data_IF_334330882557
#
_entry.id   IF_334330882557
#
_cell.length_a   1.000
_cell.length_b   1.000
_cell.length_c   1.000
_cell.angle_alpha   90.00
_cell.angle_beta   90.00
_cell.angle_gamma   90.00
#
_symmetry.space_group_name_H-M   'P 1'
#
loop_
_entity.id
_entity.type
_entity.pdbx_description
1 polymer ?
#
# COMPACT_ATOMS: atom_id res chain seq x y z
N UNK A 1 11.91 8.26 -0.74
CA UNK A 1 11.92 7.35 -1.72
C UNK A 1 10.41 6.11 -1.40
N UNK A 2 9.88 5.38 -2.61
CA UNK A 2 8.46 4.98 -2.47
C UNK A 2 8.97 3.06 -2.65
N UNK A 3 8.14 2.54 -2.55
CA UNK A 3 8.33 1.30 -2.38
C UNK A 3 7.42 0.47 -2.31
N UNK A 4 7.01 -0.27 -3.66
CA UNK A 4 5.36 -0.80 -4.08
C UNK A 4 5.62 -2.32 -3.93
N UNK A 5 4.51 -2.55 -3.09
CA UNK A 5 4.67 -4.01 -2.74
C UNK A 5 4.09 -4.61 -4.39
N UNK A 6 4.08 -4.15 -5.24
CA UNK A 6 3.96 -4.71 -6.57
C UNK A 6 5.42 -4.71 -7.20
N UNK A 7 5.88 -4.29 -6.31
CA UNK A 7 7.98 -4.49 -6.56
C UNK A 7 8.29 -6.03 -6.31
N UNK A 8 7.12 -6.40 -5.29
CA UNK A 8 7.57 -7.76 -5.02
C UNK A 8 6.62 -8.66 -4.67
N UNK A 9 5.75 -8.73 -6.29
CA UNK A 9 5.38 -9.69 -6.62
C UNK A 9 5.95 -10.90 -7.12
N UNK A 10 6.04 -12.38 -7.26
CA UNK A 10 6.54 -13.58 -7.61
C UNK A 10 6.35 -12.82 -9.24
N UNK A 11 6.74 -13.84 -10.22
CA UNK A 11 6.82 -13.82 -11.66
C UNK A 11 5.50 -14.79 -11.92
N UNK A 12 4.96 -14.47 -12.95
CA UNK A 12 3.12 -15.07 -13.09
C UNK A 12 3.33 -16.61 -13.25
N UNK A 13 4.03 -16.71 -13.79
CA UNK A 13 4.27 -18.27 -13.62
C UNK A 13 4.80 -18.78 -12.48
N UNK A 14 5.36 -18.57 -11.17
CA UNK A 14 5.23 -19.19 -9.88
C UNK A 14 4.10 -18.33 -9.02
N UNK A 15 2.61 -17.59 -9.83
CA UNK A 15 1.67 -17.07 -9.32
C UNK A 15 0.78 -18.01 -8.69
N UNK A 16 0.68 -18.55 -7.45
CA UNK A 16 0.04 -20.44 -7.49
C UNK A 16 -1.84 -19.91 -7.66
N UNK A 17 -2.15 -21.48 -8.14
CA UNK A 17 -3.56 -21.08 -8.54
C UNK A 17 -4.81 -21.71 -7.74
N UNK A 18 -5.42 -20.20 -7.73
CA UNK A 18 -6.64 -20.45 -6.72
C UNK A 18 -7.26 -22.01 -6.41
N UNK A 19 -7.31 -22.39 -5.18
CA UNK A 19 -7.43 -24.01 -5.12
C UNK A 19 -8.92 -24.35 -5.40
N UNK A 20 -10.23 -23.99 -5.87
CA UNK A 20 -11.29 -24.12 -6.22
C UNK A 20 -11.35 -23.81 -7.93
N UNK A 21 -10.61 -22.31 -7.92
CA UNK A 21 -11.30 -21.89 -9.42
C UNK A 21 -10.45 -22.26 -10.41
N UNK A 22 -8.84 -22.80 -10.20
CA UNK A 22 -7.99 -23.05 -10.58
C UNK A 22 -7.50 -21.95 -12.26
N UNK A 23 -7.60 -21.13 -11.56
CA UNK A 23 -6.73 -19.48 -12.25
C UNK A 23 -5.43 -18.96 -10.88
N UNK A 24 -4.77 -18.35 -11.69
CA UNK A 24 -3.48 -17.34 -11.15
C UNK A 24 -4.76 -16.41 -10.10
N UNK A 25 -3.65 -16.72 -8.39
CA UNK A 25 -4.18 -15.70 -7.64
C UNK A 25 -3.18 -14.54 -7.24
N UNK A 26 -3.74 -13.55 -7.82
CA UNK A 26 -2.64 -12.31 -7.45
C UNK A 26 -3.37 -11.66 -6.39
N UNK A 27 -3.74 -12.15 -5.69
CA UNK A 27 -4.63 -11.47 -4.19
C UNK A 27 -4.24 -11.97 -3.21
N UNK A 28 -4.58 -13.02 -3.05
CA UNK A 28 -4.46 -14.14 -2.14
C UNK A 28 -2.45 -13.92 -1.17
N UNK A 29 -2.67 -13.16 -0.40
CA UNK A 29 -1.24 -12.84 0.22
C UNK A 29 0.10 -13.97 0.73
N UNK A 30 -0.40 -15.15 1.06
CA UNK A 30 0.48 -16.32 1.29
C UNK A 30 1.26 -16.07 -0.11
N UNK A 31 0.96 -16.09 -1.07
CA UNK A 31 1.60 -16.34 -2.64
C UNK A 31 1.67 -15.64 -3.48
N UNK A 32 0.76 -14.21 -3.38
CA UNK A 32 0.47 -13.41 -3.82
C UNK A 32 2.13 -12.12 -4.40
N UNK A 33 2.89 -12.43 -2.55
CA UNK A 33 3.89 -11.54 -2.50
C UNK A 33 4.71 -12.58 -2.26
N UNK A 34 6.29 -12.05 -2.34
CA UNK A 34 7.69 -12.62 -2.23
C UNK A 34 8.02 -11.90 -0.64
N UNK A 35 7.37 -12.27 0.41
CA UNK A 35 7.26 -11.52 1.74
C UNK A 35 8.68 -11.53 2.16
N UNK A 36 9.50 -12.43 2.13
CA UNK A 36 11.28 -12.90 2.13
C UNK A 36 12.10 -11.39 1.84
N UNK A 37 11.58 -11.09 0.45
CA UNK A 37 12.10 -10.45 -0.42
C UNK A 37 11.74 -8.82 0.30
N UNK A 38 10.82 -8.73 0.46
CA UNK A 38 10.15 -7.47 1.00
C UNK A 38 11.12 -7.30 2.30
N UNK A 39 10.49 -8.51 3.23
CA UNK A 39 11.09 -8.08 4.74
C UNK A 39 12.67 -7.40 4.68
N UNK A 40 13.50 -8.31 3.84
CA UNK A 40 15.05 -7.83 3.59
C UNK A 40 15.43 -6.51 3.01
N UNK A 41 13.99 -5.88 2.12
CA UNK A 41 14.70 -4.66 1.40
C UNK A 41 14.52 -3.36 2.92
N UNK A 42 13.08 -4.22 3.37
CA UNK A 42 13.02 -3.15 4.06
C UNK A 42 13.51 -3.09 5.26
N UNK A 43 14.48 -4.17 5.74
CA UNK A 43 15.42 -3.99 6.79
C UNK A 43 16.43 -3.15 6.43
N UNK A 44 16.68 -3.24 4.92
CA UNK A 44 18.16 -3.02 4.48
C UNK A 44 18.14 -1.47 4.64
N UNK A 45 16.58 -0.76 4.31
CA UNK A 45 16.27 0.60 4.05
C UNK A 45 16.30 0.89 5.82
N UNK A 46 16.04 0.42 6.61
CA UNK A 46 15.99 1.08 7.89
C UNK A 46 17.39 0.97 8.44
N UNK A 47 18.49 -0.53 7.84
CA UNK A 47 19.65 -0.15 8.03
C UNK A 47 20.61 0.72 7.26
N UNK A 48 20.75 1.24 6.16
CA UNK A 48 21.09 2.17 5.17
C UNK A 48 20.83 3.06 4.69
N UNK A 49 19.41 3.36 4.70
CA UNK A 49 18.42 4.82 4.25
C UNK A 49 18.59 4.58 3.05
N UNK A 50 19.02 3.79 2.45
CA UNK A 50 18.26 3.32 0.78
C UNK A 50 18.11 1.70 0.43
N UNK A 51 17.61 1.92 -0.74
CA UNK A 51 17.09 0.52 -1.30
C UNK A 51 18.60 -0.23 -1.78
N UNK A 52 18.30 -1.52 -1.47
CA UNK A 52 19.22 -2.34 -2.15
C UNK A 52 19.56 -2.26 -3.34
N UNK A 53 20.60 -2.05 -3.70
CA UNK A 53 20.99 -2.02 -5.00
C UNK A 53 20.35 -2.71 -6.39
N UNK A 54 20.05 -3.88 -5.52
CA UNK A 54 18.88 -5.00 -6.34
C UNK A 54 17.81 -4.76 -6.93
N UNK A 55 17.38 -4.08 -6.14
CA UNK A 55 15.60 -3.43 -6.03
C UNK A 55 15.46 -2.73 -7.37
N UNK A 56 14.23 -2.65 -7.98
CA UNK A 56 13.96 -2.49 -9.05
C UNK A 56 12.23 -2.25 -9.29
N UNK A 57 11.76 -1.27 -9.66
CA UNK A 57 10.22 -0.96 -9.45
C UNK A 57 9.97 -0.84 -11.20
N UNK A 58 8.66 -1.81 -10.89
CA UNK A 58 7.50 -1.52 -11.66
C UNK A 58 6.67 -0.54 -12.18
N UNK A 59 6.51 0.13 -11.01
CA UNK A 59 5.25 1.17 -10.86
C UNK A 59 5.63 2.21 -12.29
N UNK A 60 6.09 2.20 -12.80
CA UNK A 60 5.98 2.86 -14.30
C UNK A 60 5.54 2.23 -15.57
N UNK A 61 5.32 1.18 -15.33
CA UNK A 61 4.26 -0.14 -16.27
C UNK A 61 2.66 0.20 -16.05
N UNK A 62 2.63 0.00 -14.87
CA UNK A 62 0.84 0.84 -14.62
C UNK A 62 0.22 2.06 -14.97
N UNK A 63 -0.78 2.14 -15.45
CA UNK A 63 -1.75 4.00 -15.56
C UNK A 63 -1.31 4.79 -14.39
N UNK A 64 -1.04 5.42 -14.50
CA UNK A 64 -0.94 6.80 -12.92
C UNK A 64 -2.10 7.99 -13.70
N UNK A 65 -3.39 7.35 -13.10
CA UNK A 65 -4.18 8.23 -12.72
C UNK A 65 -3.77 9.83 -11.54
N UNK A 66 -3.43 11.10 -12.02
CA UNK A 66 -3.31 12.04 -11.39
C UNK A 66 -4.74 11.77 -10.25
N UNK A 67 -4.19 11.97 -8.74
CA UNK A 67 -5.10 12.01 -8.14
C UNK A 67 -4.79 13.85 -7.67
N UNK A 68 -5.65 15.45 -7.86
CA UNK A 68 -5.08 16.40 -7.54
C UNK A 68 -4.87 16.28 -5.85
N UNK A 69 -3.94 16.98 -5.23
CA UNK A 69 -3.90 17.56 -3.97
C UNK A 69 -4.06 18.81 -4.13
N UNK A 70 -4.97 19.76 -3.05
CA UNK A 70 -5.20 21.32 -3.37
C UNK A 70 -3.40 21.91 -3.12
N UNK A 71 -3.25 22.71 -3.43
CA UNK A 71 -1.93 23.41 -4.01
C UNK A 71 -1.21 23.73 -2.71
N UNK A 72 -2.34 24.50 -1.79
CA UNK A 72 -1.80 25.23 -0.45
C UNK A 72 -2.04 23.96 0.78
N UNK A 73 -2.21 22.48 0.23
CA UNK A 73 -1.79 21.50 1.28
C UNK A 73 -1.04 21.52 0.86
N UNK A 74 0.01 21.15 -0.38
CA UNK A 74 1.05 20.49 -0.75
C UNK A 74 2.05 21.38 -0.55
N UNK A 75 1.48 23.00 -0.66
CA UNK A 75 2.68 23.97 -0.48
C UNK A 75 2.88 23.80 0.94
N UNK A 76 2.19 23.88 1.99
CA UNK A 76 2.16 23.82 3.54
C UNK A 76 2.77 22.64 3.84
N UNK A 77 2.53 21.37 3.43
CA UNK A 77 3.05 20.51 3.84
C UNK A 77 4.84 19.88 3.07
N UNK A 78 4.78 20.60 1.86
CA UNK A 78 6.32 20.70 1.87
C UNK A 78 7.01 21.83 2.59
N UNK A 79 7.15 23.16 2.70
CA UNK A 79 7.61 23.59 3.88
C UNK A 79 7.80 23.44 4.96
N UNK A 80 6.92 22.38 5.78
CA UNK A 80 6.88 21.68 6.70
C UNK A 80 8.03 20.91 7.06
N UNK A 81 7.96 20.17 5.94
CA UNK A 81 9.04 18.64 6.26
C UNK A 81 10.04 19.50 5.56
N UNK A 82 10.58 20.19 4.99
CA UNK A 82 12.07 20.88 4.81
C UNK A 82 12.21 21.43 5.46
N UNK A 83 11.71 21.87 6.97
CA UNK A 83 11.79 22.69 7.82
C UNK A 83 12.29 21.65 8.98
N UNK A 84 11.53 20.61 9.30
CA UNK A 84 11.96 19.13 9.67
C UNK A 84 13.43 18.77 9.42
N UNK A 85 13.72 18.39 8.28
CA UNK A 85 14.99 17.76 7.31
C UNK A 85 16.03 18.62 7.69
N UNK A 86 15.76 20.22 7.74
CA UNK A 86 16.52 21.27 8.19
C UNK A 86 17.27 21.30 9.72
N UNK A 87 16.35 20.97 10.09
CA UNK A 87 16.52 20.99 12.09
C UNK A 87 17.52 19.37 12.55
N UNK A 88 17.29 18.71 11.42
CA UNK A 88 17.95 17.29 11.68
C UNK A 88 19.54 17.39 11.26
N UNK A 89 19.26 18.30 10.11
CA UNK A 89 20.71 18.31 9.50
C UNK A 89 21.50 19.00 10.21
N UNK A 90 20.89 20.28 11.23
CA UNK A 90 21.56 21.10 11.69
C UNK A 90 22.42 19.81 12.93
N UNK A 91 21.70 19.24 13.38
CA UNK A 91 22.06 17.94 14.43
C UNK A 91 22.84 17.08 14.01
N UNK A 92 23.09 17.22 12.45
CA UNK A 92 23.93 16.39 11.93
C UNK A 92 23.72 15.08 11.52
N UNK A 93 22.34 15.24 11.57
CA UNK A 93 21.25 13.97 11.05
C UNK A 93 20.94 14.00 9.60
N UNK A 94 20.59 13.08 8.58
CA UNK A 94 20.37 12.80 7.12
C UNK A 94 19.06 12.27 7.64
N UNK A 95 17.80 12.83 7.06
CA UNK A 95 16.43 12.31 7.72
C UNK A 95 16.06 11.61 5.67
N UNK A 96 15.52 10.47 6.34
CA UNK A 96 15.38 9.72 5.00
C UNK A 96 14.29 8.85 4.84
N UNK A 97 12.84 9.55 4.18
CA UNK A 97 11.34 9.45 4.38
C UNK A 97 11.20 8.52 2.92
N UNK A 98 10.72 7.18 3.65
CA UNK A 98 10.04 5.91 2.47
C UNK A 98 8.97 5.79 2.80
N UNK A 99 8.09 5.61 1.92
CA UNK A 99 6.65 5.41 1.82
C UNK A 99 6.66 4.23 0.98
N UNK A 100 5.86 3.29 1.96
CA UNK A 100 5.83 2.19 1.20
C UNK A 100 3.88 2.02 1.02
N UNK A 101 3.58 1.56 0.22
CA UNK A 101 2.09 1.45 -0.38
C UNK A 101 1.98 -0.34 -1.08
N UNK A 102 0.88 -0.38 -0.51
CA UNK A 102 0.50 -2.09 -1.64
C UNK A 102 -0.98 -2.30 -0.34
N UNK A 103 -1.51 -3.05 -1.18
CA UNK A 103 -2.83 -3.95 -0.78
C UNK A 103 -3.24 -4.68 0.70
N UNK A 104 -2.00 -5.27 0.56
CA UNK A 104 -1.82 -6.75 1.21
C UNK A 104 -0.70 -6.06 2.52
N UNK A 105 -0.36 -4.91 2.56
CA UNK A 105 0.84 -4.58 3.56
C UNK A 105 0.26 -4.85 5.42
N UNK A 106 -0.76 -5.40 5.16
CA UNK A 106 -1.14 -5.67 7.44
C UNK A 106 -1.14 -6.59 7.03
N UNK A 107 -0.69 -7.57 6.34
CA UNK A 107 -1.01 -9.12 6.50
C UNK A 107 0.26 -9.34 7.31
N UNK A 108 1.31 -9.34 7.02
CA UNK A 108 2.64 -9.55 7.37
C UNK A 108 3.18 -9.00 8.58
N UNK A 109 3.54 -9.57 9.70
CA UNK A 109 3.57 -8.49 10.94
C UNK A 109 4.91 -8.27 11.19
N UNK A 110 5.92 -9.14 10.44
CA UNK A 110 7.40 -8.53 10.39
C UNK A 110 6.97 -7.03 9.37
N UNK A 111 6.50 -6.72 8.56
CA UNK A 111 6.32 -5.56 7.76
C UNK A 111 5.64 -4.59 8.43
N UNK A 112 4.41 -4.76 9.02
CA UNK A 112 4.02 -3.77 9.87
C UNK A 112 4.50 -3.42 11.25
N UNK A 113 5.57 -4.62 11.87
CA UNK A 113 6.29 -4.11 12.64
C UNK A 113 7.59 -2.99 11.91
N UNK A 114 8.07 -3.08 10.97
CA UNK A 114 8.93 -2.23 10.31
C UNK A 114 8.76 -0.59 10.38
N UNK A 115 6.86 -0.77 10.37
CA UNK A 115 6.44 0.75 9.69
C UNK A 115 5.72 1.99 11.03
N UNK A 116 7.17 2.71 10.53
CA UNK A 116 6.99 3.81 11.80
C UNK A 116 5.38 4.55 12.04
N UNK A 117 4.95 4.93 10.48
CA UNK A 117 3.45 5.23 10.78
C UNK A 117 2.59 4.27 9.66
N UNK A 118 1.54 4.22 10.10
CA UNK A 118 0.69 3.57 9.36
C UNK A 118 -1.07 3.95 9.05
N UNK A 119 -0.69 3.76 7.96
CA UNK A 119 -2.67 4.51 7.16
C UNK A 119 -2.79 3.41 6.56
N UNK A 120 -3.88 3.39 6.38
CA UNK A 120 -5.47 2.41 5.65
C UNK A 120 -6.02 3.20 5.38
N UNK A 121 -6.30 3.35 3.64
CA UNK A 121 -7.19 3.87 2.94
C UNK A 121 -8.83 2.93 2.89
N UNK A 122 -9.50 3.06 3.47
CA UNK A 122 -11.16 2.44 2.95
C UNK A 122 -11.45 2.98 1.91
N UNK A 123 -11.79 2.19 1.32
CA UNK A 123 -12.93 2.65 0.01
C UNK A 123 -14.39 1.45 0.44
N UNK A 124 -15.59 1.47 0.11
CA UNK A 124 -16.33 0.57 0.25
C UNK A 124 -16.39 -0.52 -1.81
N UNK A 125 -16.31 -2.15 -1.23
CA UNK A 125 -16.56 -3.22 -1.95
C UNK A 125 -16.89 -2.40 -3.56
N UNK A 126 -18.12 -1.94 -3.61
CA UNK A 126 -18.67 -1.24 -4.77
C UNK A 126 -18.16 -0.43 -5.70
N UNK A 127 -17.60 0.45 -5.29
CA UNK A 127 -16.24 1.56 -5.78
C UNK A 127 -15.45 1.02 -5.88
N UNK A 128 -14.50 0.42 -5.28
CA UNK A 128 -13.30 -0.57 -5.61
C UNK A 128 -13.75 -1.36 -6.78
N UNK A 129 -14.92 -2.26 -6.95
CA UNK A 129 -15.34 -3.30 -8.10
C UNK A 129 -15.32 -2.51 -8.89
N UNK A 130 -15.76 -1.43 -9.18
CA UNK A 130 -16.17 -0.81 -9.99
C UNK A 130 -14.68 0.05 -10.55
N UNK A 131 -13.73 0.64 -9.88
CA UNK A 131 -12.44 1.02 -10.31
C UNK A 131 -11.98 -0.09 -11.04
N UNK A 132 -11.69 -1.50 -10.59
CA UNK A 132 -10.83 -2.37 -10.92
C UNK A 132 -11.21 -3.05 -12.33
N UNK A 133 -12.95 -3.02 -12.44
CA UNK A 133 -13.49 -3.11 -13.81
C UNK A 133 -13.18 -1.86 -14.82
N UNK A 134 -12.72 -0.90 -14.59
CA UNK A 134 -12.67 0.84 -15.70
C UNK A 134 -11.22 0.18 -16.05
N UNK A 135 -10.02 -0.32 -14.59
CA UNK A 135 -9.00 -0.45 -15.27
C UNK A 135 -8.71 -1.90 -16.42
N UNK A 136 -8.13 -1.46 -17.37
CA UNK A 136 -8.09 -2.36 -18.72
C UNK A 136 -6.92 -3.62 -18.41
N UNK A 137 -6.82 -3.98 -17.29
CA UNK A 137 -5.71 -4.79 -17.07
C UNK A 137 -4.78 -4.14 -16.57
N UNK A 138 -3.61 -5.04 -15.94
CA UNK A 138 -2.32 -5.23 -14.73
C UNK A 138 -1.29 -5.68 -15.45
N UNK A 139 -0.13 -4.71 -15.65
CA UNK A 139 1.35 -5.42 -16.22
C UNK A 139 1.88 -6.33 -14.82
N UNK A 140 1.96 -7.44 -15.39
CA UNK A 140 2.56 -8.44 -14.62
C UNK A 140 3.97 -8.91 -14.76
N UNK A 141 4.65 -9.00 -14.08
CA UNK A 141 6.33 -9.33 -14.42
C UNK A 141 5.79 -10.52 -14.81
N UNK A 142 7.10 -11.27 -15.95
CA UNK A 142 7.33 -12.59 -16.24
C UNK A 142 8.59 -12.91 -16.37
N UNK A 143 8.82 -14.05 -16.34
CA UNK A 143 10.01 -14.35 -16.13
C UNK A 143 10.88 -14.44 -17.36
N UNK A 144 10.14 -14.58 -18.60
CA UNK A 144 10.76 -14.44 -20.02
C UNK A 144 10.43 -13.03 -20.51
N UNK A 145 10.01 -11.66 -20.21
CA UNK A 145 9.80 -10.75 -19.77
C UNK A 145 9.70 -9.78 -19.04
N UNK A 146 11.42 -8.75 -19.05
CA UNK A 146 11.11 -7.71 -18.21
C UNK A 146 9.94 -6.72 -18.44
N UNK A 147 9.63 -6.63 -19.32
CA UNK A 147 8.14 -5.45 -19.62
C UNK A 147 6.68 -6.61 -19.35
N UNK A 148 7.04 -7.54 -18.85
CA UNK A 148 5.39 -7.98 -18.13
C UNK A 148 4.77 -8.61 -19.39
N UNK A 149 3.62 -9.13 -18.33
CA UNK A 149 2.29 -9.66 -19.49
C UNK A 149 1.24 -8.81 -19.29
N UNK A 150 0.19 -8.47 -19.62
CA UNK A 150 -0.86 -7.30 -19.73
C UNK A 150 -2.13 -8.94 -18.91
N UNK A 151 -2.25 -9.20 -17.35
CA UNK A 151 -3.34 -9.93 -16.95
C UNK A 151 -4.56 -9.08 -17.35
N UNK A 152 -5.68 -9.86 -17.34
CA UNK A 152 -6.77 -9.93 -17.54
C UNK A 152 -7.78 -10.45 -16.48
N UNK A 153 -8.69 -9.85 -15.55
CA UNK A 153 -9.46 -10.88 -14.13
C UNK A 153 -10.19 -11.56 -15.44
N UNK A 154 -9.94 -13.23 -15.09
CA UNK A 154 -11.34 -13.79 -15.49
C UNK A 154 -12.84 -13.44 -15.19
N UNK A 155 -13.56 -13.83 -15.84
CA UNK A 155 -15.18 -13.93 -15.52
C UNK A 155 -15.20 -13.89 -14.16
N UNK A 156 -15.77 -13.33 -12.91
CA UNK A 156 -16.30 -13.74 -11.41
C UNK A 156 -14.91 -13.61 -10.80
N UNK A 157 -14.01 -13.13 -10.90
CA UNK A 157 -12.58 -13.19 -9.90
C UNK A 157 -12.86 -12.19 -9.14
N UNK A 158 -12.91 -10.68 -9.10
CA UNK A 158 -13.56 -10.09 -8.22
C UNK A 158 -14.09 -10.79 -7.11
N UNK A 159 -15.50 -10.84 -7.84
CA UNK A 159 -16.19 -11.62 -6.24
C UNK A 159 -16.14 -13.17 -5.71
N UNK A 160 -15.35 -14.05 -6.70
CA UNK A 160 -14.89 -14.93 -6.53
C UNK A 160 -13.39 -15.35 -5.73
N UNK A 161 -12.45 -14.37 -5.60
CA UNK A 161 -11.40 -14.64 -5.46
C UNK A 161 -10.59 -13.11 -4.57
N UNK A 162 -10.90 -11.93 -6.29
CA UNK A 162 -10.18 -10.95 -5.33
C UNK A 162 -10.67 -9.86 -3.60
N UNK A 163 -12.01 -9.68 -3.95
CA UNK A 163 -12.42 -9.36 -2.39
C UNK A 163 -12.46 -9.97 -1.23
N UNK A 164 -13.13 -11.72 -0.96
CA UNK A 164 -12.42 -12.62 -0.49
C UNK A 164 -11.34 -12.55 0.06
N UNK A 165 -10.32 -12.68 -0.63
CA UNK A 165 -9.38 -12.36 -0.42
C UNK A 165 -8.62 -11.18 0.20
N UNK A 166 -9.15 -9.74 0.17
CA UNK A 166 -9.12 -8.77 0.77
C UNK A 166 -9.68 -8.68 1.86
N UNK A 167 -10.89 -9.50 2.18
CA UNK A 167 -11.53 -9.96 3.25
C UNK A 167 -10.53 -10.74 4.00
N UNK A 168 -9.72 -11.57 4.18
CA UNK A 168 -9.16 -12.75 4.66
C UNK A 168 -8.29 -11.51 4.80
N UNK A 169 -7.43 -10.81 4.38
CA UNK A 169 -6.20 -10.03 4.77
C UNK A 169 -6.37 -9.06 5.96
N UNK A 170 -7.68 -8.81 6.18
CA UNK A 170 -7.84 -7.51 6.55
C UNK A 170 -8.98 -7.68 7.77
N UNK A 171 -9.83 -8.60 7.72
CA UNK A 171 -10.95 -8.48 8.74
C UNK A 171 -10.39 -8.39 10.11
N UNK A 172 -9.01 -9.02 10.34
CA UNK A 172 -8.90 -8.82 11.65
C UNK A 172 -7.68 -7.66 11.95
N UNK A 173 -8.03 -6.50 11.13
CA UNK A 173 -8.21 -4.99 11.86
C UNK A 173 -8.89 -4.40 12.26
N UNK A 174 -10.52 -4.96 11.79
CA UNK A 174 -11.95 -4.68 12.35
C UNK A 174 -12.23 -5.09 13.43
N UNK A 175 -13.37 -4.51 14.05
CA UNK A 175 -14.53 -4.81 15.44
C UNK A 175 -15.44 -5.77 13.77
N UNK A 176 -15.65 -7.59 14.75
CA UNK A 176 -16.56 -8.17 14.34
C UNK A 176 -15.92 -8.64 12.66
N UNK A 177 -15.11 -8.41 12.51
CA UNK A 177 -14.33 -8.64 10.53
C UNK A 177 -14.82 -7.51 9.79
N UNK A 178 -15.18 -6.31 9.77
CA UNK A 178 -16.17 -5.80 9.26
C UNK A 178 -15.71 -4.78 8.36
N UNK A 179 -14.95 -5.34 7.09
CA UNK A 179 -14.14 -4.41 6.86
C UNK A 179 -14.63 -3.20 5.56
N UNK A 180 -15.92 -3.52 5.88
CA UNK A 180 -16.34 -2.05 5.14
C UNK A 180 -16.66 -0.81 6.04
N UNK A 181 -17.68 -1.35 6.58
CA UNK A 181 -18.03 0.06 7.87
C UNK A 181 -17.06 -0.11 9.38
N UNK A 182 -17.19 -1.20 9.87
CA UNK A 182 -16.30 -1.61 11.35
C UNK A 182 -15.63 -0.69 11.51
N UNK A 183 -15.15 -0.34 12.87
CA UNK A 183 -14.71 0.78 13.54
C UNK A 183 -13.37 -0.72 13.49
N UNK A 184 -12.02 0.25 13.71
CA UNK A 184 -10.48 -0.45 13.82
C UNK A 184 -10.98 -1.41 15.02
N UNK A 185 -10.29 -1.96 15.59
CA UNK A 185 -10.15 -3.36 16.24
C UNK A 185 -9.45 -2.68 17.63
N UNK A 186 -9.71 -2.52 18.73
CA UNK A 186 -9.40 -1.75 19.90
C UNK A 186 -7.41 -1.62 20.19
N UNK A 187 -7.48 -3.13 19.64
CA UNK A 187 -5.41 -3.31 19.45
C UNK A 187 -4.85 -2.44 18.19
N UNK A 188 -5.69 -1.83 17.14
CA UNK A 188 -5.42 -1.29 16.35
C UNK A 188 -4.86 0.15 16.15
N UNK A 189 -6.08 0.73 17.44
CA UNK A 189 -7.26 2.21 17.36
C UNK A 189 -5.97 3.55 17.54
N UNK A 190 -4.87 2.87 17.92
CA UNK A 190 -3.78 4.11 17.89
C UNK A 190 -2.00 3.98 17.31
N UNK A 191 -2.36 2.77 16.54
CA UNK A 191 -1.37 2.39 16.14
C UNK A 191 -1.63 2.54 14.44
N UNK A 192 -2.99 2.52 14.16
CA UNK A 192 -2.95 2.36 12.52
C UNK A 192 -4.43 4.10 11.98
N UNK A 193 -3.37 4.67 11.32
CA UNK A 193 -4.91 5.77 10.94
C UNK A 193 -5.68 4.88 9.45
N UNK A 194 -6.97 5.17 9.89
CA UNK A 194 -7.92 4.93 9.40
C UNK A 194 -8.61 5.94 8.44
N UNK A 195 -8.42 6.30 7.06
CA UNK A 195 -8.87 7.09 5.89
C UNK A 195 -9.98 6.49 5.62
N UNK A 196 -11.03 7.22 5.58
CA UNK A 196 -12.25 7.02 4.81
C UNK A 196 -12.54 7.77 3.05
N UNK A 197 -12.10 7.06 2.63
CA UNK A 197 -12.18 7.41 1.02
C UNK A 197 -13.60 7.79 -0.20
N UNK A 198 -13.49 7.73 -1.17
CA UNK A 198 -14.90 7.99 -1.77
C UNK A 198 -15.80 6.28 -1.63
N UNK A 199 -16.89 7.20 -1.24
CA UNK A 199 -18.24 6.29 -0.86
C UNK A 199 -18.60 5.94 0.37
N UNK A 200 -17.37 6.24 1.38
CA UNK A 200 -17.89 6.26 2.99
C UNK A 200 -18.58 7.29 3.31
N UNK A 201 -19.78 6.88 4.18
CA UNK A 201 -20.07 7.61 4.96
C UNK A 201 -19.69 8.80 5.40
N UNK A 202 -18.06 8.66 5.90
CA UNK A 202 -17.78 9.69 6.35
C UNK A 202 -16.71 10.42 5.68
N UNK A 203 -16.66 10.02 3.99
CA UNK A 203 -15.79 10.33 3.14
C UNK A 203 -14.76 11.67 3.07
N UNK A 204 -13.67 11.42 3.16
CA UNK A 204 -12.69 12.58 3.47
C UNK A 204 -11.99 12.84 2.19
N UNK A 205 -12.20 14.24 2.24
CA UNK A 205 -11.26 14.90 0.68
C UNK A 205 -9.74 14.17 0.81
N UNK A 206 -9.38 14.66 -0.43
CA UNK A 206 -7.47 14.20 -0.80
C UNK A 206 -7.20 14.81 0.19
N UNK A 207 -7.38 16.51 0.20
CA UNK A 207 -6.51 17.50 1.13
C UNK A 207 -6.17 17.01 2.76
N UNK A 208 -7.78 16.30 3.33
CA UNK A 208 -8.01 16.09 4.41
C UNK A 208 -7.05 15.17 4.61
N UNK A 209 -7.56 13.98 3.42
CA UNK A 209 -6.08 12.86 4.03
C UNK A 209 -4.98 12.67 3.82
N UNK A 210 -4.37 13.49 2.99
CA UNK A 210 -2.94 14.20 2.98
C UNK A 210 -3.03 15.04 4.50
N UNK A 211 -3.18 15.71 4.73
CA UNK A 211 -3.33 16.13 6.32
C UNK A 211 -3.40 15.56 7.34
N UNK A 212 -4.11 14.26 7.46
CA UNK A 212 -4.14 13.49 8.57
C UNK A 212 -2.93 12.65 8.08
N UNK A 213 -2.61 12.73 7.38
CA UNK A 213 -1.14 11.15 6.70
C UNK A 213 0.42 11.90 7.61
N UNK A 214 -0.01 13.71 6.39
CA UNK A 214 1.88 14.25 6.78
C UNK A 214 1.77 14.19 8.45
N UNK A 215 0.21 15.20 9.00
CA UNK A 215 0.41 15.05 10.41
C UNK A 215 0.77 14.08 11.29
N UNK A 216 0.31 12.78 10.96
CA UNK A 216 0.84 11.07 11.65
C UNK A 216 2.50 11.34 11.14
N UNK A 217 3.14 11.62 10.15
CA UNK A 217 4.62 11.51 9.94
C UNK A 217 4.92 12.44 10.75
N UNK A 218 4.60 13.34 10.91
CA UNK A 218 5.32 14.54 11.39
C UNK A 218 5.27 13.75 13.07
N UNK A 219 4.66 13.82 13.64
CA UNK A 219 4.46 12.96 15.22
C UNK A 219 5.50 12.48 15.60
N UNK A 220 5.85 11.37 14.52
CA UNK A 220 7.12 10.97 15.02
C UNK A 220 8.21 11.08 14.88
N UNK A 221 8.74 12.54 13.81
CA UNK A 221 10.05 12.75 13.31
C UNK A 221 9.94 14.30 13.58
N UNK A 222 9.16 14.68 14.68
CA UNK A 222 9.82 16.35 14.99
C UNK A 222 11.20 15.77 15.59
N UNK A 223 12.34 16.59 15.91
CA UNK A 223 13.43 16.41 16.34
C UNK A 223 13.63 16.60 18.13
#
# INVERSE_FOLDING_TARGET
MTISLQDFAPPQELIPLHPVYQVQDWDDAPGAIDWPRLRASLKHVKEHGALPGSHYSHDHLNEQKEIPVPPETTGRWTKRFKDVSDQWSAKGFNVVWALVDGFLLYWDSEVVDTLDVKIFLRIPEKVLKQRRHERHGYHTAVQSDPEGSLWRDPPHYWEQIVYPAYVRAHEHLFENGDVEGGKLAPKYEKELVLLSGEGCDKHMGMGEMVDIAAQSILSVSDP
#
